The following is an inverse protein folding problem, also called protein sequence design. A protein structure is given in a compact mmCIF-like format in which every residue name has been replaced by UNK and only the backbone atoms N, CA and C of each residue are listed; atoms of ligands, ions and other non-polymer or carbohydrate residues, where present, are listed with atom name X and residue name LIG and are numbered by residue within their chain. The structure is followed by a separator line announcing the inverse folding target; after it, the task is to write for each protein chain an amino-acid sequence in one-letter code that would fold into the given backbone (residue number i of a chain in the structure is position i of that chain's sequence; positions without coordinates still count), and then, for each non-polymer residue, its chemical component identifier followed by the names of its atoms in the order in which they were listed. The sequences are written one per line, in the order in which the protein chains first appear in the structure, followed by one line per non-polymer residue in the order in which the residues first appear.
data_IF_083998515954
#
_entry.id   IF_083998515954
#
_cell.length_a   1.000
_cell.length_b   1.000
_cell.length_c   1.000
_cell.angle_alpha   90.00
_cell.angle_beta   90.00
_cell.angle_gamma   90.00
#
_symmetry.space_group_name_H-M   'P 1'
#
loop_
_entity.id
_entity.type
_entity.pdbx_description
1 polymer ?
#
# COMPACT_ATOMS: atom_id res chain seq x y z
N UNK A 1 0.69 12.25 4.46
CA UNK A 1 -0.13 12.25 3.84
C UNK A 1 -1.55 12.76 4.35
N UNK A 2 -1.86 12.88 3.44
CA UNK A 2 -3.56 13.39 3.59
C UNK A 2 -4.30 12.51 3.42
N UNK A 3 -5.00 11.86 5.11
CA UNK A 3 -6.19 10.45 4.44
C UNK A 3 -7.38 11.21 4.34
N UNK A 4 -7.69 10.84 2.57
CA UNK A 4 -8.70 11.40 1.84
C UNK A 4 -10.07 10.33 1.95
N UNK A 5 -9.53 9.08 3.17
CA UNK A 5 -11.35 8.47 3.27
C UNK A 5 -12.14 9.36 3.25
N UNK A 6 -13.34 8.80 3.29
CA UNK A 6 -14.90 9.46 3.24
C UNK A 6 -15.29 8.75 4.72
N UNK A 7 -14.69 7.19 5.41
CA UNK A 7 -14.74 7.06 6.56
C UNK A 7 -16.54 7.00 6.36
N UNK A 8 -16.70 5.94 5.86
CA UNK A 8 -18.19 5.71 5.65
C UNK A 8 -18.32 4.59 6.99
N UNK A 9 -18.41 4.02 7.63
CA UNK A 9 -17.78 3.33 8.75
C UNK A 9 -17.51 4.16 10.29
N UNK A 10 -16.86 5.32 10.15
CA UNK A 10 -16.70 5.91 11.45
C UNK A 10 -15.56 5.24 11.99
N UNK A 11 -14.71 4.78 11.39
CA UNK A 11 -13.43 3.82 11.70
C UNK A 11 -12.42 4.40 11.91
N UNK A 12 -12.29 6.28 11.73
CA UNK A 12 -10.83 6.73 11.96
C UNK A 12 -10.71 6.85 13.43
N UNK A 13 -9.77 6.88 14.08
CA UNK A 13 -9.23 6.75 15.17
C UNK A 13 -7.93 7.32 15.82
N UNK A 14 -7.68 7.96 16.67
CA UNK A 14 -6.20 7.94 16.91
C UNK A 14 -5.72 7.33 18.12
N UNK A 15 -4.48 6.94 17.79
CA UNK A 15 -3.73 5.68 18.75
C UNK A 15 -2.32 6.84 19.47
N UNK A 16 -1.77 7.03 20.62
CA UNK A 16 -1.26 7.63 20.90
C UNK A 16 -0.06 6.87 21.46
N UNK A 17 0.95 6.67 20.55
CA UNK A 17 2.83 5.60 20.90
C UNK A 17 3.70 5.95 20.92
N UNK A 18 4.55 6.14 22.09
CA UNK A 18 5.85 6.67 22.05
C UNK A 18 6.12 7.83 21.89
N UNK A 19 5.03 8.61 22.84
CA UNK A 19 4.71 9.85 22.37
C UNK A 19 4.65 10.59 20.98
N UNK A 20 3.92 10.22 20.29
CA UNK A 20 3.26 10.21 18.78
C UNK A 20 2.68 10.15 18.95
N UNK A 21 1.27 10.54 18.43
CA UNK A 21 -0.07 10.37 17.56
C UNK A 21 0.09 10.09 16.43
N UNK A 22 -0.65 8.41 15.82
CA UNK A 22 -1.06 8.28 14.78
C UNK A 22 -2.65 7.69 14.77
N UNK A 23 -2.91 8.53 13.27
CA UNK A 23 -4.60 8.30 12.83
C UNK A 23 -4.42 6.63 12.54
N UNK A 24 -5.53 5.65 13.03
CA UNK A 24 -5.57 4.58 12.44
C UNK A 24 -7.16 4.45 11.95
N UNK A 25 -7.36 3.82 11.56
CA UNK A 25 -8.75 2.80 11.24
C UNK A 25 -9.36 1.77 11.96
N UNK A 26 -9.37 2.08 13.10
CA UNK A 26 -10.11 1.44 14.20
C UNK A 26 -11.22 -0.32 14.11
N UNK A 27 -10.68 -1.13 13.58
CA UNK A 27 -11.71 -1.94 13.42
C UNK A 27 -13.19 -2.41 14.03
N UNK A 28 -12.76 -2.29 15.69
CA UNK A 28 -13.57 -2.59 16.70
C UNK A 28 -14.83 -1.11 16.36
N UNK A 29 -14.25 0.01 15.55
CA UNK A 29 -15.60 0.88 15.63
C UNK A 29 -16.15 0.71 14.65
N UNK A 30 -15.24 0.23 13.65
CA UNK A 30 -16.35 -0.31 11.94
C UNK A 30 -16.79 -0.97 12.34
N UNK A 31 -16.75 -2.36 13.12
CA UNK A 31 -17.99 -3.41 13.63
C UNK A 31 -19.06 -2.66 14.10
N UNK A 32 -18.84 -1.94 15.45
CA UNK A 32 -20.01 -0.98 15.78
C UNK A 32 -21.29 -0.27 14.41
N UNK A 33 -20.43 0.05 13.55
CA UNK A 33 -20.86 0.89 12.60
C UNK A 33 -21.03 0.63 11.43
N UNK A 34 -21.97 -0.54 11.45
CA UNK A 34 -22.39 -1.35 10.53
C UNK A 34 -21.58 -2.67 9.49
N UNK A 35 -20.58 -2.64 10.34
CA UNK A 35 -19.32 -4.03 10.07
C UNK A 35 -19.38 -5.05 11.24
N UNK A 36 -20.76 -5.75 11.31
CA UNK A 36 -20.75 -7.06 12.03
C UNK A 36 -20.20 -8.26 12.08
N UNK A 37 -19.51 -8.42 13.12
CA UNK A 37 -18.77 -10.26 13.21
C UNK A 37 -17.19 -9.84 12.55
N UNK A 38 -16.94 -8.39 11.76
CA UNK A 38 -15.78 -8.35 11.43
C UNK A 38 -14.43 -9.00 12.52
N UNK A 39 -14.89 -9.20 13.81
CA UNK A 39 -13.48 -9.56 14.60
C UNK A 39 -13.35 -10.97 14.37
N UNK A 40 -14.42 -12.07 14.08
CA UNK A 40 -14.23 -13.00 13.54
C UNK A 40 -13.33 -13.38 12.25
N UNK A 41 -13.11 -12.34 11.04
CA UNK A 41 -11.95 -12.54 10.21
C UNK A 41 -10.67 -12.72 10.76
N UNK A 42 -10.40 -13.67 9.60
CA UNK A 42 -8.89 -14.16 9.86
C UNK A 42 -7.51 -12.81 9.35
N UNK A 43 -6.92 -12.79 10.30
CA UNK A 43 -5.74 -11.19 10.25
C UNK A 43 -5.68 -11.63 8.86
N UNK A 44 -5.22 -11.83 7.79
CA UNK A 44 -4.98 -11.34 6.63
C UNK A 44 -6.23 -10.76 5.96
N UNK A 45 -7.49 -10.62 6.11
CA UNK A 45 -8.76 -9.81 5.75
C UNK A 45 -9.01 -8.83 6.32
N UNK A 46 -8.28 -9.12 8.17
CA UNK A 46 -8.79 -8.06 8.52
C UNK A 46 -7.84 -6.55 8.17
N UNK A 47 -6.28 -6.93 7.42
CA UNK A 47 -5.63 -5.80 6.80
C UNK A 47 -6.31 -5.85 5.63
N UNK A 48 -6.39 -5.90 4.45
CA UNK A 48 -7.12 -5.90 3.44
C UNK A 48 -9.08 -4.88 3.84
N UNK A 49 -9.25 -5.51 4.63
CA UNK A 49 -10.58 -4.56 5.48
C UNK A 49 -9.80 -2.93 5.76
N UNK A 50 -8.88 -3.07 6.32
CA UNK A 50 -8.15 -1.76 7.32
C UNK A 50 -7.86 -0.92 5.96
N UNK A 51 -7.12 -1.64 5.05
CA UNK A 51 -6.62 -0.62 3.40
C UNK A 51 -7.71 -0.33 2.89
N UNK A 52 -8.95 -1.33 2.56
CA UNK A 52 -10.33 -1.00 1.77
C UNK A 52 -10.46 0.42 2.72
N UNK A 53 -10.92 0.05 4.41
CA UNK A 53 -11.36 1.87 5.20
C UNK A 53 -10.66 3.04 5.18
N UNK A 54 -8.82 2.58 5.04
CA UNK A 54 -8.19 3.74 4.68
C UNK A 54 -8.17 4.39 3.17
N UNK A 55 -8.57 3.98 2.16
CA UNK A 55 -8.57 4.30 0.92
C UNK A 55 -10.08 4.69 0.15
N UNK A 56 -11.01 4.32 1.20
CA UNK A 56 -12.28 4.55 0.93
C UNK A 56 -12.80 5.95 0.21
N UNK A 57 -12.67 5.98 -1.72
CA UNK A 57 -12.76 7.39 -2.21
C UNK A 57 -14.28 7.10 -2.85
N UNK A 58 -15.08 6.56 -3.36
CA UNK A 58 -15.96 6.22 -4.61
C UNK A 58 -15.39 6.18 -5.81
N UNK A 59 -14.25 5.68 -5.90
CA UNK A 59 -13.55 6.14 -6.96
C UNK A 59 -12.84 4.68 -6.80
N UNK A 60 -11.93 4.42 -6.51
CA UNK A 60 -11.36 2.97 -6.42
C UNK A 60 -11.45 2.24 -5.41
N UNK A 61 -12.08 3.05 -4.30
CA UNK A 61 -12.58 2.17 -3.26
C UNK A 61 -13.66 2.52 -3.11
N UNK A 62 -14.73 1.42 -3.08
CA UNK A 62 -16.60 2.00 -2.52
C UNK A 62 -16.84 1.08 -1.44
N UNK A 63 -18.09 1.49 -1.01
CA UNK A 63 -18.67 1.02 -0.06
C UNK A 63 -18.63 -1.13 -0.07
N UNK A 64 -19.00 -0.64 -1.36
CA UNK A 64 -19.38 -2.51 -1.81
C UNK A 64 -17.90 -3.29 -1.54
N UNK A 65 -17.05 -2.83 -2.21
CA UNK A 65 -15.93 -3.62 -1.87
C UNK A 65 -15.53 -3.76 -0.32
N UNK A 66 -15.78 -2.92 0.48
CA UNK A 66 -15.83 -3.25 2.45
C UNK A 66 -16.87 -4.00 2.50
N UNK A 67 -18.01 -3.80 1.87
CA UNK A 67 -19.21 -5.11 2.50
C UNK A 67 -18.55 -6.27 1.88
N UNK A 68 -18.71 -6.85 0.59
CA UNK A 68 -17.53 -8.05 0.45
C UNK A 68 -17.01 -8.71 1.59
N UNK A 69 -15.95 -8.03 2.26
CA UNK A 69 -15.03 -8.33 2.67
C UNK A 69 -16.32 -9.06 4.71
N UNK A 70 -16.76 -8.55 4.43
CA UNK A 70 -18.48 -8.28 5.87
C UNK A 70 -18.65 -9.70 4.98
N UNK A 71 -19.18 -9.90 4.03
CA UNK A 71 -20.03 -10.92 3.31
C UNK A 71 -19.70 -12.42 3.04
N UNK A 72 -17.98 -12.23 3.19
CA UNK A 72 -17.21 -13.89 3.05
C UNK A 72 -17.29 -14.11 4.01
N UNK A 73 -17.73 -13.28 5.41
CA UNK A 73 -18.08 -14.31 6.86
C UNK A 73 -19.41 -15.58 6.36
N UNK A 74 -20.16 -15.12 5.78
CA UNK A 74 -21.28 -16.22 5.95
C UNK A 74 -20.44 -17.52 4.69
N UNK A 75 -20.45 -16.71 3.61
CA UNK A 75 -20.23 -17.70 2.16
C UNK A 75 -18.65 -18.32 1.93
N UNK A 76 -17.78 -17.80 2.73
CA UNK A 76 -16.37 -17.83 2.45
C UNK A 76 -15.80 -17.89 1.16
N UNK A 77 -15.98 -16.99 0.47
CA UNK A 77 -16.05 -17.37 -0.79
C UNK A 77 -16.12 -15.67 -1.58
N UNK A 78 -15.85 -15.31 -1.95
CA UNK A 78 -16.37 -13.87 -2.89
C UNK A 78 -15.93 -13.80 -4.34
N UNK A 79 -16.54 -13.31 -4.87
CA UNK A 79 -16.73 -13.05 -6.86
C UNK A 79 -16.56 -11.34 -6.51
N UNK A 80 -16.59 -10.72 -6.10
CA UNK A 80 -16.30 -9.12 -5.52
C UNK A 80 -14.76 -8.94 -5.98
N UNK A 81 -13.92 -8.14 -6.75
CA UNK A 81 -12.81 -7.94 -7.05
C UNK A 81 -12.98 -6.83 -5.91
N UNK A 82 -11.54 -6.32 -5.26
CA UNK A 82 -10.86 -5.83 -4.01
C UNK A 82 -9.97 -4.63 -4.66
N UNK A 83 -10.15 -3.65 -4.41
CA UNK A 83 -8.92 -2.84 -5.19
C UNK A 83 -7.83 -3.13 -3.32
N UNK A 84 -6.53 -2.78 -3.43
CA UNK A 84 -5.59 -2.79 -2.87
C UNK A 84 -4.26 -1.96 -2.77
N UNK A 85 -3.84 -0.77 -2.10
CA UNK A 85 -3.00 -0.40 -2.10
C UNK A 85 -1.70 -0.36 -0.74
N UNK A 86 -1.02 -0.76 -1.90
CA UNK A 86 0.53 -1.05 -0.67
C UNK A 86 0.96 0.25 -0.32
N UNK A 87 1.33 -0.23 1.47
CA UNK A 87 2.22 1.17 2.13
C UNK A 87 3.85 1.16 1.45
N UNK A 88 3.96 0.16 0.84
CA UNK A 88 5.67 0.14 0.40
C UNK A 88 5.42 -0.96 -0.69
N UNK A 89 6.35 -0.37 -1.75
CA UNK A 89 6.22 -1.86 -2.85
C UNK A 89 7.96 -2.47 -2.67
N UNK A 90 8.23 -3.31 -3.22
CA UNK A 90 9.43 -3.69 -3.07
C UNK A 90 9.76 -4.05 -4.12
N UNK A 91 11.16 -3.40 -4.96
CA UNK A 91 10.97 -3.58 -6.49
C UNK A 91 12.70 -4.27 -6.38
N UNK A 92 12.82 -5.83 -7.10
CA UNK A 92 14.16 -6.20 -7.24
C UNK A 92 14.86 -5.66 -8.35
N UNK A 93 16.14 -5.98 -9.05
CA UNK A 93 17.17 -5.94 -10.10
C UNK A 93 16.57 -5.89 -11.10
N UNK A 94 16.05 -6.84 -11.39
CA UNK A 94 15.42 -7.29 -12.54
C UNK A 94 14.41 -6.73 -13.42
N UNK A 95 13.32 -6.54 -12.36
CA UNK A 95 12.44 -6.07 -12.54
C UNK A 95 12.43 -4.58 -11.89
N UNK A 96 12.91 -4.24 -11.05
CA UNK A 96 12.82 -2.97 -10.94
C UNK A 96 14.03 -1.42 -11.57
N UNK A 97 14.88 -1.79 -12.28
CA UNK A 97 15.80 -1.55 -12.69
C UNK A 97 15.30 -0.92 -13.76
N UNK A 98 14.53 -1.84 -14.79
CA UNK A 98 13.98 -1.04 -15.96
C UNK A 98 12.85 0.06 -15.54
N UNK A 99 11.66 -0.10 -14.28
CA UNK A 99 10.58 0.07 -13.94
C UNK A 99 11.51 1.62 -13.97
N UNK A 100 12.75 1.72 -12.83
CA UNK A 100 13.38 2.88 -12.74
C UNK A 100 13.89 3.88 -13.67
N UNK A 101 14.34 3.14 -14.90
CA UNK A 101 14.71 3.48 -16.40
C UNK A 101 13.60 4.28 -16.73
N UNK A 102 12.03 3.69 -16.62
CA UNK A 102 11.30 4.08 -17.48
C UNK A 102 10.76 5.04 -16.69
N UNK A 103 10.48 5.41 -15.24
CA UNK A 103 10.48 6.79 -14.51
C UNK A 103 10.71 7.77 -15.21
N UNK A 104 12.42 7.36 -15.17
CA UNK A 104 13.44 8.41 -15.34
C UNK A 104 12.97 8.82 -16.94
N UNK A 105 12.85 8.02 -17.42
CA UNK A 105 12.43 8.87 -19.04
C UNK A 105 11.26 9.36 -19.13
N UNK A 106 9.79 9.23 -18.24
CA UNK A 106 8.44 9.77 -18.22
C UNK A 106 8.92 11.20 -17.61
N UNK A 107 10.34 11.24 -16.42
CA UNK A 107 10.35 12.50 -15.37
C UNK A 107 11.32 13.46 -17.17
N UNK A 108 12.03 13.19 -17.72
CA UNK A 108 12.72 13.83 -18.76
C UNK A 108 11.94 13.85 -19.86
N UNK A 109 10.89 13.27 -20.37
CA UNK A 109 9.58 13.95 -21.16
C UNK A 109 8.67 14.72 -20.78
N UNK A 110 8.26 14.95 -19.45
CA UNK A 110 7.65 15.56 -18.68
C UNK A 110 8.80 17.22 -18.82
N UNK A 111 9.65 17.40 -18.40
CA UNK A 111 10.75 18.37 -18.56
C UNK A 111 10.99 18.89 -19.67
N UNK A 112 11.07 18.23 -20.67
CA UNK A 112 10.82 18.73 -22.47
C UNK A 112 9.83 19.50 -22.42
N UNK A 113 8.47 19.08 -21.98
CA UNK A 113 7.59 20.00 -22.30
C UNK A 113 7.46 20.91 -21.28
N UNK A 114 8.20 21.80 -20.69
CA UNK A 114 8.34 22.72 -19.51
C UNK A 114 7.22 22.38 -18.49
N UNK A 115 6.95 21.10 -18.18
CA UNK A 115 6.69 20.89 -16.90
C UNK A 115 7.24 20.52 -15.77
N UNK A 116 6.51 20.35 -14.48
CA UNK A 116 7.48 19.87 -13.63
C UNK A 116 7.52 18.36 -13.26
N UNK A 117 8.44 17.82 -13.38
CA UNK A 117 9.49 16.43 -13.26
C UNK A 117 8.59 15.78 -11.80
N UNK A 118 8.39 16.10 -10.94
CA UNK A 118 8.33 15.79 -9.75
C UNK A 118 7.26 15.20 -9.62
N UNK A 119 6.07 15.39 -10.53
CA UNK A 119 4.56 14.95 -10.60
C UNK A 119 4.95 13.27 -10.72
N UNK A 120 6.15 12.94 -11.61
CA UNK A 120 5.73 11.73 -11.93
C UNK A 120 6.62 11.13 -10.90
N UNK A 121 6.04 10.34 -9.71
CA UNK A 121 6.49 9.40 -9.00
C UNK A 121 5.72 8.68 -8.62
N UNK A 122 5.60 6.94 -7.89
CA UNK A 122 5.00 6.20 -7.63
C UNK A 122 4.29 6.90 -6.48
N UNK A 123 2.86 6.52 -6.29
CA UNK A 123 1.96 6.80 -5.53
C UNK A 123 1.94 6.06 -4.01
N UNK A 124 2.72 5.31 -3.88
CA UNK A 124 3.52 4.59 -2.89
C UNK A 124 4.79 4.58 -2.74
N UNK A 125 5.57 4.31 -1.20
CA UNK A 125 7.23 4.54 -1.52
C UNK A 125 7.38 2.92 -1.57
N UNK A 126 8.48 3.29 -2.88
CA UNK A 126 8.98 2.26 -3.62
C UNK A 126 10.92 2.02 -3.13
N UNK A 127 11.03 0.98 -2.76
CA UNK A 127 12.18 0.35 -2.31
C UNK A 127 12.77 -0.32 -3.81
N UNK A 128 13.95 -0.32 -3.90
CA UNK A 128 14.82 -1.28 -4.86
C UNK A 128 16.13 -1.72 -4.34
N UNK A 129 15.69 -3.04 -3.91
CA UNK A 129 16.58 -4.06 -3.37
C UNK A 129 17.43 -4.94 -4.25
N UNK A 130 18.96 -4.79 -4.52
CA UNK A 130 19.56 -5.21 -5.00
C UNK A 130 19.61 -7.06 -4.68
N UNK A 131 19.53 -7.51 -5.40
CA UNK A 131 19.81 -9.38 -5.60
C UNK A 131 21.16 -9.75 -5.28
N UNK A 132 21.61 -10.75 -4.34
CA UNK A 132 22.90 -11.32 -4.61
C UNK A 132 23.00 -11.87 -5.88
N UNK A 133 21.70 -12.51 -6.87
CA UNK A 133 22.57 -13.05 -7.65
C UNK A 133 23.03 -11.68 -9.13
N UNK A 134 22.40 -10.44 -8.73
CA UNK A 134 23.67 -9.14 -9.54
C UNK A 134 25.11 -9.02 -8.77
N UNK A 135 25.34 -9.38 -7.91
CA UNK A 135 26.54 -9.19 -7.14
C UNK A 135 27.18 -10.20 -7.46
N UNK A 136 27.02 -11.35 -7.25
CA UNK A 136 28.05 -12.16 -8.12
C UNK A 136 28.85 -11.84 -8.90
N UNK A 137 28.53 -11.53 -9.96
CA UNK A 137 29.21 -11.35 -11.28
C UNK A 137 30.14 -9.98 -10.44
N UNK A 138 30.33 -9.35 -9.50
CA UNK A 138 30.95 -8.41 -9.31
C UNK A 138 31.92 -8.43 -7.98
N UNK A 139 31.27 -9.22 -7.30
CA UNK A 139 31.85 -10.10 -6.03
C UNK A 139 33.04 -9.02 -5.53
N UNK A 140 33.90 -9.44 -6.36
CA UNK A 140 35.63 -8.70 -6.46
C UNK A 140 35.45 -7.46 -6.24
N UNK A 141 34.88 -6.52 -6.61
CA UNK A 141 34.80 -5.26 -6.51
C UNK A 141 34.01 -4.49 -5.24
N UNK A 142 33.05 -5.43 -4.71
CA UNK A 142 31.94 -4.85 -4.11
C UNK A 142 32.05 -5.71 -2.44
N UNK A 143 32.49 -6.70 -2.54
CA UNK A 143 32.69 -7.21 -1.22
C UNK A 143 32.10 -6.73 -0.26
N UNK A 144 33.76 -5.57 0.54
CA UNK A 144 33.78 -4.60 1.00
C UNK A 144 32.60 -3.94 1.66
N UNK A 145 31.75 -3.75 0.83
CA UNK A 145 30.29 -2.89 0.99
C UNK A 145 29.29 -3.26 1.15
N UNK A 146 29.30 -5.09 1.02
CA UNK A 146 27.72 -5.56 1.03
C UNK A 146 27.67 -6.47 2.37
N UNK A 147 28.54 -6.68 2.85
CA UNK A 147 28.66 -7.58 4.05
C UNK A 147 28.51 -6.39 5.51
N UNK A 148 27.81 -5.73 5.15
CA UNK A 148 27.55 -4.85 6.33
C UNK A 148 25.64 -3.83 6.32
N UNK A 149 25.52 -4.11 5.63
CA UNK A 149 23.95 -4.16 5.38
C UNK A 149 22.70 -4.84 5.97
#
# INVERSE_FOLDING_TARGET
MKFNSKNSFKSLDNISSLGKDYKIFNLKKAEKNGLDGISKLPKSLKVLLENLLRYEDDLTVDKKQILAIKEWLKNKKSNTEIAYRPARTLLQDYTGIPAIADLAAMRDAVKDKNKNPDKINPLSTVDLVIDHSVTVSYTHLTLPTIGYV
#
